data_IF_901723679753
#
_entry.id   IF_901723679753
#
_cell.length_a   1.000
_cell.length_b   1.000
_cell.length_c   1.000
_cell.angle_alpha   90.00
_cell.angle_beta   90.00
_cell.angle_gamma   90.00
#
_symmetry.space_group_name_H-M   'P 1'
#
loop_
_entity.id
_entity.type
_entity.pdbx_description
1 polymer ?
#
# COMPACT_ATOMS: atom_id res chain seq x y z
N UNK A 1 -53.43 -1.34 -27.91
CA UNK A 1 -54.12 -1.19 -26.88
C UNK A 1 -54.19 -2.49 -26.50
N UNK A 2 -53.64 -3.19 -25.42
CA UNK A 2 -53.87 -4.42 -24.79
C UNK A 2 -52.85 -4.59 -23.55
N UNK A 3 -53.22 -4.17 -22.23
CA UNK A 3 -52.38 -3.86 -21.04
C UNK A 3 -52.43 -5.45 -20.35
N UNK A 4 -51.19 -6.29 -19.69
CA UNK A 4 -50.94 -7.33 -19.06
C UNK A 4 -49.70 -6.43 -17.68
N UNK A 5 -50.47 -6.29 -16.83
CA UNK A 5 -49.60 -6.07 -15.60
C UNK A 5 -49.58 -6.92 -14.88
N UNK A 6 -48.45 -7.60 -14.35
CA UNK A 6 -47.70 -8.22 -13.79
C UNK A 6 -47.37 -7.87 -11.96
N UNK A 7 -48.09 -8.41 -11.42
CA UNK A 7 -47.73 -7.91 -9.82
C UNK A 7 -46.55 -8.62 -8.88
N UNK A 8 -46.18 -7.85 -8.29
CA UNK A 8 -45.18 -8.55 -7.64
C UNK A 8 -45.66 -8.75 -6.13
N UNK A 9 -45.58 -9.47 -5.42
CA UNK A 9 -45.99 -9.96 -4.09
C UNK A 9 -44.87 -9.10 -3.23
N UNK A 10 -45.27 -8.05 -1.71
CA UNK A 10 -44.15 -8.04 -0.72
C UNK A 10 -44.26 -8.89 -0.22
N UNK A 11 -42.94 -9.35 0.20
CA UNK A 11 -42.86 -10.18 1.54
C UNK A 11 -42.03 -9.29 2.94
N UNK A 12 -43.08 -9.73 3.66
CA UNK A 12 -42.52 -8.77 5.18
C UNK A 12 -41.57 -9.48 6.27
N UNK A 13 -40.44 -8.54 6.08
CA UNK A 13 -39.71 -8.93 7.03
C UNK A 13 -40.23 -8.76 8.69
N UNK A 14 -40.36 -9.67 9.39
CA UNK A 14 -40.43 -9.49 10.86
C UNK A 14 -39.18 -9.07 11.70
N UNK A 15 -38.93 -8.00 12.04
CA UNK A 15 -37.94 -7.33 13.23
C UNK A 15 -38.00 -8.32 15.03
N UNK A 16 -36.99 -8.90 14.63
CA UNK A 16 -36.45 -9.49 16.76
C UNK A 16 -35.98 -8.59 17.02
N UNK A 17 -36.53 -8.56 18.21
CA UNK A 17 -36.04 -7.36 19.15
C UNK A 17 -35.23 -8.56 20.10
N UNK A 18 -33.62 -7.63 20.05
CA UNK A 18 -32.36 -8.10 20.78
C UNK A 18 -32.58 -7.52 22.36
N UNK A 19 -33.22 -7.93 23.67
CA UNK A 19 -33.20 -7.51 24.93
C UNK A 19 -31.93 -7.95 25.18
N UNK A 20 -30.53 -6.26 25.88
CA UNK A 20 -29.45 -6.47 26.58
C UNK A 20 -29.84 -6.45 28.03
N UNK A 21 -29.73 -7.13 28.84
CA UNK A 21 -29.56 -7.12 30.39
C UNK A 21 -28.12 -7.41 30.15
N UNK A 22 -27.74 -5.92 31.44
CA UNK A 22 -27.02 -5.30 32.18
C UNK A 22 -26.99 -5.01 33.84
N UNK A 23 -26.13 -6.28 34.10
CA UNK A 23 -26.56 -6.62 35.65
C UNK A 23 -24.80 -6.09 35.92
N UNK A 24 -25.16 -4.99 37.17
CA UNK A 24 -24.00 -4.23 37.98
C UNK A 24 -23.36 -4.94 38.99
N UNK A 25 -22.01 -4.69 39.63
CA UNK A 25 -21.44 -5.40 40.17
C UNK A 25 -20.11 -3.84 40.61
N UNK A 26 -20.41 -3.68 41.73
CA UNK A 26 -19.69 -2.66 42.83
C UNK A 26 -19.00 -3.37 43.63
N UNK A 27 -17.55 -2.83 43.76
CA UNK A 27 -16.99 -2.84 45.11
C UNK A 27 -15.80 -2.41 44.50
N UNK A 28 -14.89 -1.28 45.55
CA UNK A 28 -14.72 -0.73 46.88
C UNK A 28 -13.79 -1.66 46.92
N UNK A 29 -12.61 -0.99 47.39
CA UNK A 29 -12.13 0.36 48.16
C UNK A 29 -10.42 -0.01 48.93
N UNK A 30 -9.95 1.37 48.94
CA UNK A 30 -8.65 1.80 49.90
C UNK A 30 -7.36 1.67 49.50
N UNK A 31 -7.21 2.61 49.41
CA UNK A 31 -6.44 3.92 50.70
C UNK A 31 -4.80 3.04 50.43
N UNK A 32 -4.25 4.18 49.59
CA UNK A 32 -2.98 4.82 50.52
C UNK A 32 -1.82 4.71 51.43
N UNK A 33 -0.61 5.32 50.70
CA UNK A 33 0.50 4.93 52.01
C UNK A 33 1.93 5.15 51.44
N UNK A 34 1.94 7.17 51.01
CA UNK A 34 3.33 7.58 50.65
C UNK A 34 4.69 7.18 51.91
N UNK A 35 5.43 7.17 51.38
CA UNK A 35 6.64 8.23 51.81
C UNK A 35 8.28 7.77 51.42
N UNK A 36 9.12 8.60 50.73
CA UNK A 36 10.36 8.65 50.97
C UNK A 36 11.52 8.38 51.96
N UNK A 37 12.46 8.06 51.91
CA UNK A 37 13.64 8.64 52.12
C UNK A 37 15.08 7.86 51.29
N UNK A 38 16.34 8.14 51.29
CA UNK A 38 17.39 8.14 50.76
C UNK A 38 18.16 8.00 51.38
N UNK A 39 19.30 7.27 50.75
CA UNK A 39 20.43 7.17 51.71
C UNK A 39 21.47 6.28 50.65
N UNK A 40 22.98 7.16 50.50
CA UNK A 40 23.63 7.23 50.13
C UNK A 40 25.15 6.05 51.02
N UNK A 41 26.00 5.57 50.48
CA UNK A 41 27.39 5.67 50.55
C UNK A 41 28.07 4.12 49.93
N UNK A 42 28.65 3.96 49.03
CA UNK A 42 30.33 3.39 48.68
C UNK A 42 30.84 2.26 48.83
N UNK A 43 31.24 1.50 48.16
CA UNK A 43 32.31 0.34 48.71
C UNK A 43 32.58 -0.86 47.55
N UNK A 44 34.12 -0.43 46.95
CA UNK A 44 34.87 -0.96 46.16
C UNK A 44 34.32 -2.20 44.83
N UNK A 45 35.85 -2.03 44.38
CA UNK A 45 35.75 -2.93 42.93
C UNK A 45 36.21 -4.26 43.06
N UNK A 46 35.39 -4.95 42.00
CA UNK A 46 36.39 -6.00 41.53
C UNK A 46 36.30 -6.20 40.01
N UNK A 47 37.36 -5.88 39.28
CA UNK A 47 37.57 -6.55 37.85
C UNK A 47 37.20 -8.07 37.18
N UNK A 48 36.57 -7.89 35.85
CA UNK A 48 36.43 -9.15 35.20
C UNK A 48 36.23 -9.02 34.00
N UNK A 49 37.21 -9.57 33.00
CA UNK A 49 36.74 -8.55 31.79
C UNK A 49 35.83 -10.47 31.18
N UNK A 50 34.91 -9.63 30.28
CA UNK A 50 34.85 -10.42 29.39
C UNK A 50 34.27 -9.59 27.97
N UNK A 51 34.37 -9.90 26.77
CA UNK A 51 33.99 -9.44 25.64
C UNK A 51 32.57 -9.33 25.34
N UNK A 52 32.03 -8.37 25.50
CA UNK A 52 30.61 -7.59 25.06
C UNK A 52 30.38 -6.74 23.64
N UNK A 53 29.57 -7.89 23.24
CA UNK A 53 28.39 -7.62 22.48
C UNK A 53 27.75 -6.63 21.68
N UNK A 54 28.81 -6.05 20.22
CA UNK A 54 28.21 -4.86 19.89
C UNK A 54 26.58 -4.71 20.25
N UNK A 55 26.01 -4.14 20.85
CA UNK A 55 24.75 -3.40 20.51
C UNK A 55 24.95 -2.15 20.15
N UNK A 56 24.11 -2.18 19.08
CA UNK A 56 23.86 -1.49 18.40
C UNK A 56 22.57 -0.85 18.31
N UNK A 57 22.39 -0.48 19.36
CA UNK A 57 21.29 0.21 19.51
C UNK A 57 20.31 0.62 18.59
N UNK A 58 19.39 0.71 17.80
CA UNK A 58 18.78 2.00 16.89
C UNK A 58 17.24 1.62 17.28
N UNK A 59 17.13 2.15 18.26
CA UNK A 59 15.83 2.14 18.51
C UNK A 59 15.00 3.44 17.82
N UNK A 60 14.64 3.16 16.22
CA UNK A 60 13.39 3.75 15.60
C UNK A 60 12.52 3.27 16.65
N UNK A 61 11.58 4.43 17.18
CA UNK A 61 10.13 4.01 17.35
C UNK A 61 9.31 3.76 16.33
N UNK A 62 9.38 2.08 15.56
CA UNK A 62 8.84 1.96 14.47
C UNK A 62 7.30 1.07 14.95
N UNK A 63 6.65 2.51 15.23
CA UNK A 63 5.05 2.11 14.95
C UNK A 63 3.95 0.87 14.34
N UNK A 64 4.77 0.92 12.92
CA UNK A 64 4.21 0.19 11.96
C UNK A 64 4.57 -1.14 12.37
N UNK A 65 6.23 -1.97 12.86
CA UNK A 65 6.74 -3.24 12.83
C UNK A 65 6.09 -3.40 14.37
N UNK A 66 5.59 -2.61 15.82
CA UNK A 66 5.07 -2.99 16.34
C UNK A 66 3.22 -3.19 16.75
N UNK A 67 2.87 -2.95 15.66
CA UNK A 67 1.22 -2.92 15.29
C UNK A 67 1.02 -4.11 14.29
N UNK A 68 2.16 -4.68 13.66
CA UNK A 68 1.96 -5.93 12.91
C UNK A 68 1.72 -7.23 13.72
N UNK A 69 0.10 -7.93 13.75
CA UNK A 69 0.04 -9.58 14.37
C UNK A 69 0.74 -10.39 13.48
N UNK A 70 1.61 -10.58 14.19
CA UNK A 70 3.09 -11.57 14.08
C UNK A 70 3.67 -12.15 15.18
N UNK A 71 4.08 -13.86 15.10
CA UNK A 71 4.18 -14.63 15.53
C UNK A 71 5.18 -15.31 15.15
N UNK A 72 6.35 -15.38 16.02
CA UNK A 72 7.71 -16.78 15.06
C UNK A 72 7.53 -17.25 16.01
N UNK A 73 7.19 -18.84 15.81
CA UNK A 73 7.44 -20.13 16.29
C UNK A 73 9.04 -20.44 16.62
N UNK A 74 9.07 -21.32 18.03
CA UNK A 74 10.99 -21.70 18.12
C UNK A 74 11.20 -22.49 16.85
N UNK A 75 10.37 -23.16 16.31
CA UNK A 75 11.31 -23.94 14.84
C UNK A 75 11.40 -23.38 14.00
N UNK A 76 10.61 -21.84 13.46
CA UNK A 76 11.21 -20.89 12.74
C UNK A 76 9.78 -20.61 11.66
N UNK A 77 8.60 -20.96 12.55
CA UNK A 77 7.48 -20.65 11.84
C UNK A 77 6.39 -19.52 12.14
N UNK A 78 6.10 -18.83 10.72
CA UNK A 78 6.09 -17.52 11.23
C UNK A 78 4.57 -17.07 10.72
N UNK A 79 3.40 -17.46 11.69
CA UNK A 79 2.39 -16.87 11.35
C UNK A 79 1.83 -15.13 12.02
N UNK A 80 1.21 -15.07 11.04
CA UNK A 80 0.65 -13.35 10.57
C UNK A 80 -1.24 -13.26 9.93
N UNK A 81 -1.54 -12.41 10.45
CA UNK A 81 -2.78 -11.99 10.04
C UNK A 81 -2.57 -10.93 8.56
N UNK A 82 -2.85 -11.78 7.54
CA UNK A 82 -3.00 -11.26 6.29
C UNK A 82 -4.10 -9.84 5.82
N UNK A 83 -4.29 -9.06 4.64
CA UNK A 83 -5.01 -8.22 4.12
C UNK A 83 -6.47 -8.32 4.01
N UNK A 84 -6.97 -9.82 3.88
CA UNK A 84 -7.90 -9.82 3.82
C UNK A 84 -8.91 -10.67 5.45
N UNK A 85 -7.55 -10.86 5.90
CA UNK A 85 -8.43 -11.14 7.59
C UNK A 85 -7.61 -12.67 7.77
N UNK A 86 -7.45 -13.36 6.83
CA UNK A 86 -6.86 -14.64 7.43
C UNK A 86 -5.38 -14.54 7.88
N UNK A 87 -5.60 -15.87 8.78
CA UNK A 87 -4.20 -16.22 9.62
C UNK A 87 -3.78 -17.09 8.57
N UNK A 88 -2.50 -16.34 8.50
CA UNK A 88 -1.35 -17.77 7.41
C UNK A 88 0.13 -18.10 7.72
N UNK A 89 0.44 -19.19 8.21
CA UNK A 89 1.48 -19.49 8.93
C UNK A 89 2.46 -20.33 7.04
N UNK A 90 3.54 -19.33 7.44
CA UNK A 90 4.88 -19.97 6.73
C UNK A 90 6.31 -20.26 7.72
N UNK A 91 6.54 -21.81 6.73
CA UNK A 91 7.87 -22.02 7.67
C UNK A 91 8.80 -22.06 6.41
N UNK A 92 10.27 -20.99 6.62
CA UNK A 92 11.31 -21.52 5.71
C UNK A 92 11.16 -22.05 4.23
N UNK A 93 9.97 -21.27 3.52
CA UNK A 93 9.67 -21.71 2.00
C UNK A 93 10.47 -21.38 1.18
N UNK A 94 10.59 -22.73 0.30
CA UNK A 94 11.57 -23.09 -0.69
C UNK A 94 10.59 -22.50 -2.18
N UNK A 95 9.70 -22.70 -2.59
CA UNK A 95 8.97 -22.81 -3.70
C UNK A 95 8.31 -21.00 -3.48
N UNK A 96 8.71 -20.38 -3.55
CA UNK A 96 7.85 -19.04 -3.30
C UNK A 96 7.58 -18.10 -4.67
N UNK A 97 5.74 -18.08 -4.78
CA UNK A 97 5.06 -17.99 -6.13
C UNK A 97 4.87 -15.98 -5.81
N UNK A 98 4.97 -15.18 -6.57
CA UNK A 98 4.44 -14.03 -6.31
C UNK A 98 3.59 -13.46 -7.74
N UNK A 99 2.17 -13.44 -7.69
CA UNK A 99 1.21 -12.76 -8.42
C UNK A 99 1.05 -11.31 -8.47
N UNK A 100 2.27 -10.63 -8.24
CA UNK A 100 2.28 -9.27 -8.50
C UNK A 100 3.86 -8.67 -8.37
N UNK A 101 4.26 -7.78 -9.53
CA UNK A 101 5.37 -7.78 -9.78
C UNK A 101 6.57 -6.86 -8.84
N UNK A 102 5.59 -6.16 -7.75
CA UNK A 102 5.60 -5.38 -6.86
C UNK A 102 6.22 -6.12 -5.23
N UNK A 103 5.14 -6.76 -5.41
CA UNK A 103 5.26 -8.26 -3.92
C UNK A 103 6.64 -9.19 -4.38
N UNK A 104 6.85 -9.60 -5.72
CA UNK A 104 7.71 -10.28 -5.79
C UNK A 104 9.45 -9.49 -5.86
N UNK A 105 9.12 -8.20 -6.05
CA UNK A 105 10.55 -7.38 -6.00
C UNK A 105 11.06 -7.45 -4.27
N UNK A 106 9.16 -6.85 -3.63
CA UNK A 106 9.53 -6.55 -2.37
C UNK A 106 9.56 -8.14 -1.29
N UNK A 107 9.58 -9.07 -2.20
CA UNK A 107 10.32 -10.53 -1.42
C UNK A 107 11.50 -10.49 -1.48
N UNK A 108 12.07 -10.26 -2.59
CA UNK A 108 13.14 -10.28 -3.40
C UNK A 108 14.54 -9.39 -2.16
N UNK A 109 13.54 -8.39 -1.85
CA UNK A 109 14.07 -7.37 -1.05
C UNK A 109 14.53 -7.54 0.36
N UNK A 110 13.59 -8.33 0.81
CA UNK A 110 13.41 -9.11 2.38
C UNK A 110 14.47 -10.18 2.25
N UNK A 111 15.28 -10.51 0.81
CA UNK A 111 15.91 -11.55 1.54
C UNK A 111 15.48 -13.37 0.89
N UNK A 112 14.20 -12.84 0.25
CA UNK A 112 13.69 -14.14 -0.41
C UNK A 112 14.37 -14.86 -1.97
N UNK A 113 14.14 -15.65 -2.48
CA UNK A 113 14.26 -16.51 -3.53
C UNK A 113 12.83 -16.39 -4.23
N UNK A 114 12.65 -15.84 -5.80
CA UNK A 114 10.88 -17.08 -6.38
C UNK A 114 11.79 -18.15 -6.85
N UNK A 115 10.39 -18.80 -7.16
CA UNK A 115 10.30 -19.80 -8.20
C UNK A 115 9.53 -19.41 -9.27
N UNK A 116 8.58 -18.17 -9.12
CA UNK A 116 7.57 -17.94 -9.91
C UNK A 116 7.02 -16.51 -9.80
N UNK A 117 6.85 -15.73 -10.73
CA UNK A 117 6.16 -14.40 -10.51
C UNK A 117 5.53 -13.67 -11.74
N UNK A 118 4.64 -13.05 -11.84
CA UNK A 118 4.20 -12.78 -13.04
C UNK A 118 4.79 -11.37 -13.76
N UNK A 119 4.47 -11.41 -15.25
CA UNK A 119 5.51 -10.58 -15.96
C UNK A 119 6.04 -9.39 -15.74
N UNK A 120 5.25 -8.54 -15.15
CA UNK A 120 5.33 -6.88 -14.54
C UNK A 120 6.03 -7.51 -13.24
N UNK A 121 6.75 -7.87 -13.01
CA UNK A 121 8.14 -8.27 -12.28
C UNK A 121 9.50 -7.90 -13.21
N UNK A 122 9.60 -8.94 -14.29
CA UNK A 122 10.64 -8.85 -15.52
C UNK A 122 10.59 -7.19 -15.69
N UNK A 123 9.69 -6.46 -16.22
CA UNK A 123 9.20 -5.27 -16.77
C UNK A 123 9.74 -4.33 -16.00
N UNK A 124 9.04 -4.36 -14.89
CA UNK A 124 9.54 -3.12 -14.12
C UNK A 124 10.21 -3.06 -13.16
N UNK A 125 10.70 -4.62 -12.38
CA UNK A 125 11.51 -4.51 -11.02
C UNK A 125 13.04 -4.93 -11.18
N UNK A 126 13.16 -5.90 -12.49
CA UNK A 126 14.59 -6.09 -12.87
C UNK A 126 14.54 -7.77 -12.05
N UNK A 127 13.60 -8.30 -11.87
CA UNK A 127 13.77 -9.55 -11.63
C UNK A 127 13.80 -10.57 -12.69
N UNK A 128 14.95 -11.64 -12.63
CA UNK A 128 15.81 -12.29 -13.76
C UNK A 128 14.78 -13.29 -14.40
N UNK A 129 14.00 -13.06 -15.27
CA UNK A 129 13.54 -14.24 -16.08
C UNK A 129 14.13 -15.23 -16.33
N UNK A 130 15.59 -15.41 -16.50
CA UNK A 130 16.29 -16.47 -17.03
C UNK A 130 16.14 -17.58 -15.59
N UNK A 131 15.34 -16.77 -14.33
CA UNK A 131 16.09 -17.91 -12.90
C UNK A 131 14.40 -18.06 -12.38
N UNK A 132 13.45 -17.57 -13.07
CA UNK A 132 12.29 -17.42 -12.36
C UNK A 132 10.97 -17.43 -13.39
N UNK A 133 10.30 -18.33 -13.05
CA UNK A 133 9.48 -18.37 -14.02
C UNK A 133 8.29 -17.56 -14.45
N UNK A 134 7.76 -17.27 -15.29
CA UNK A 134 6.57 -16.89 -15.46
C UNK A 134 5.38 -17.32 -14.68
N UNK A 135 4.56 -16.62 -14.50
CA UNK A 135 2.96 -17.49 -14.16
C UNK A 135 1.61 -16.38 -14.68
N UNK A 136 2.11 -15.67 -16.08
CA UNK A 136 1.10 -14.55 -16.80
C UNK A 136 1.45 -13.11 -15.98
N UNK A 137 0.57 -12.30 -16.72
CA UNK A 137 0.13 -11.20 -15.67
C UNK A 137 -0.31 -11.08 -15.02
N UNK A 138 -0.36 -9.87 -14.20
CA UNK A 138 -0.76 -9.93 -13.00
C UNK A 138 -2.66 -9.44 -13.04
N UNK A 139 -2.67 -9.43 -14.31
CA UNK A 139 -4.31 -9.05 -14.96
C UNK A 139 -4.77 -9.94 -15.77
N UNK A 140 -3.88 -11.20 -15.72
CA UNK A 140 -4.42 -12.75 -16.34
C UNK A 140 -3.64 -13.81 -15.85
N UNK A 141 -3.46 -13.83 -14.55
CA UNK A 141 -3.10 -15.30 -13.75
C UNK A 141 -3.27 -16.32 -14.00
N UNK A 142 -2.18 -17.39 -14.31
CA UNK A 142 -2.43 -18.97 -14.72
C UNK A 142 -2.50 -19.72 -13.82
N UNK A 143 -3.79 -20.46 -12.76
CA UNK A 143 -2.73 -21.44 -11.99
C UNK A 143 -2.85 -22.44 -12.25
N UNK A 144 -2.63 -23.27 -13.45
CA UNK A 144 -1.83 -24.13 -14.11
C UNK A 144 -0.24 -23.62 -13.95
N UNK A 145 0.03 -22.74 -14.54
CA UNK A 145 1.53 -22.63 -14.30
C UNK A 145 1.83 -22.24 -12.75
N UNK A 146 0.82 -21.81 -12.18
CA UNK A 146 1.45 -21.12 -10.71
C UNK A 146 1.35 -22.86 -9.72
N UNK A 147 0.34 -24.13 -9.91
CA UNK A 147 0.24 -25.07 -10.03
C UNK A 147 2.00 -26.06 -9.94
N UNK A 148 2.22 -25.44 -11.36
CA UNK A 148 3.13 -26.02 -12.26
C UNK A 148 5.00 -25.81 -11.34
N UNK A 149 4.69 -25.06 -10.69
CA UNK A 149 6.07 -24.66 -9.43
C UNK A 149 6.28 -25.51 -8.61
N UNK A 150 4.80 -26.18 -8.25
CA UNK A 150 5.27 -26.72 -7.05
C UNK A 150 5.16 -26.07 -5.51
N UNK A 151 4.29 -24.73 -5.42
CA UNK A 151 4.77 -24.12 -4.32
C UNK A 151 4.54 -24.20 -3.40
N UNK A 152 5.54 -23.72 -2.17
CA UNK A 152 5.22 -23.53 -0.72
C UNK A 152 4.95 -22.36 -0.19
N UNK A 153 4.66 -21.37 -0.62
CA UNK A 153 4.23 -20.12 -0.33
C UNK A 153 3.57 -19.21 -1.46
N UNK A 154 2.28 -18.70 -1.41
CA UNK A 154 1.88 -17.69 -2.61
C UNK A 154 1.71 -16.88 -2.11
N UNK A 155 2.23 -15.40 -2.74
CA UNK A 155 1.71 -14.07 -2.44
C UNK A 155 1.02 -13.70 -3.47
N UNK A 156 0.20 -12.96 -3.22
CA UNK A 156 -1.03 -12.35 -3.61
C UNK A 156 -2.03 -10.90 -3.65
N UNK A 157 -2.31 -10.21 -4.51
CA UNK A 157 -2.93 -9.65 -3.88
C UNK A 157 -4.11 -9.36 -3.27
N UNK A 158 -4.74 -8.45 -2.31
CA UNK A 158 -6.37 -8.36 -1.89
C UNK A 158 -7.20 -7.53 -2.31
N UNK A 159 -6.83 -7.36 -3.70
CA UNK A 159 -7.85 -6.20 -4.59
C UNK A 159 -9.48 -7.07 -4.71
N UNK A 160 -10.50 -7.11 -3.55
CA UNK A 160 -11.65 -7.54 -3.57
C UNK A 160 -12.70 -6.53 -4.43
N UNK A 161 -11.86 -5.82 -5.19
CA UNK A 161 -13.16 -4.69 -6.30
C UNK A 161 -13.81 -4.84 -7.14
N UNK A 162 -13.57 -6.56 -7.77
CA UNK A 162 -14.51 -7.06 -8.74
C UNK A 162 -13.71 -6.19 -10.25
N UNK A 163 -13.40 -5.04 -10.34
CA UNK A 163 -12.96 -4.49 -11.40
C UNK A 163 -11.49 -4.56 -12.23
N UNK A 164 -10.80 -5.29 -11.49
CA UNK A 164 -9.79 -6.08 -11.54
C UNK A 164 -9.63 -7.44 -12.23
N UNK A 165 -10.67 -7.80 -13.82
CA UNK A 165 -10.46 -9.14 -13.94
C UNK A 165 -9.22 -9.81 -13.77
N UNK A 166 -8.74 -10.54 -12.80
CA UNK A 166 -7.91 -10.97 -12.99
C UNK A 166 -8.18 -12.46 -13.53
N UNK A 167 -7.44 -12.93 -14.46
CA UNK A 167 -7.94 -14.39 -15.32
C UNK A 167 -8.43 -15.60 -14.47
N UNK A 168 -7.75 -15.29 -12.87
CA UNK A 168 -8.50 -16.08 -11.74
C UNK A 168 -8.88 -15.46 -10.99
N UNK A 169 -9.87 -15.93 -10.15
CA UNK A 169 -10.21 -14.82 -9.10
C UNK A 169 -9.68 -14.96 -7.96
N UNK A 170 -9.36 -14.13 -7.17
CA UNK A 170 -8.74 -14.25 -5.32
C UNK A 170 -9.47 -15.12 -4.96
N UNK A 171 -10.88 -15.71 -5.03
CA UNK A 171 -11.59 -17.00 -4.24
C UNK A 171 -10.74 -18.01 -4.52
N UNK A 172 -11.20 -18.05 -6.26
CA UNK A 172 -10.46 -19.55 -6.84
C UNK A 172 -9.30 -19.60 -6.60
N UNK A 173 -8.08 -18.70 -6.81
CA UNK A 173 -7.12 -19.04 -6.50
C UNK A 173 -6.96 -19.52 -5.07
N UNK A 174 -7.38 -18.78 -4.14
CA UNK A 174 -7.29 -19.06 -2.62
C UNK A 174 -8.23 -20.85 -2.83
N UNK A 175 -8.87 -21.07 -3.01
CA UNK A 175 -10.05 -22.28 -2.98
C UNK A 175 -8.84 -23.47 -3.45
N UNK A 176 -8.02 -23.31 -4.46
CA UNK A 176 -7.31 -24.27 -5.23
C UNK A 176 -5.94 -24.36 -4.47
N UNK A 177 -5.37 -23.55 -3.57
CA UNK A 177 -4.46 -23.29 -2.85
C UNK A 177 -4.62 -23.52 -1.57
N UNK A 178 -5.84 -23.83 -1.16
CA UNK A 178 -6.32 -24.20 0.11
C UNK A 178 -6.86 -25.91 -0.27
N UNK A 179 -7.10 -26.30 -1.00
CA UNK A 179 -7.53 -27.35 -1.37
C UNK A 179 -6.18 -28.49 -0.95
N UNK A 180 -5.07 -27.92 -1.29
CA UNK A 180 -3.52 -28.29 -1.57
C UNK A 180 -2.73 -28.08 -0.61
N UNK A 181 -3.42 -27.41 0.62
CA UNK A 181 -3.21 -27.08 1.79
C UNK A 181 -1.13 -26.44 1.47
N UNK A 182 -1.54 -25.49 0.39
CA UNK A 182 -0.47 -24.53 0.39
C UNK A 182 -0.75 -23.26 0.54
N UNK A 183 -0.10 -22.10 1.77
CA UNK A 183 -0.05 -21.43 2.45
C UNK A 183 -0.03 -20.00 1.18
N UNK A 184 -1.19 -19.14 1.11
CA UNK A 184 -1.42 -18.19 0.50
C UNK A 184 -1.61 -16.65 1.46
N UNK A 185 -1.09 -15.50 1.32
CA UNK A 185 -1.19 -14.42 1.89
C UNK A 185 -1.54 -13.39 0.96
N UNK A 186 -2.66 -12.61 1.44
CA UNK A 186 -2.88 -11.75 0.58
C UNK A 186 -2.72 -10.13 1.23
N UNK A 187 -1.98 -9.42 0.48
CA UNK A 187 -1.67 -7.95 0.62
C UNK A 187 -2.51 -6.93 -0.14
N UNK A 188 -2.58 -6.18 0.12
CA UNK A 188 -3.30 -4.49 -0.08
C UNK A 188 -2.33 -3.33 0.31
N UNK A 189 -0.96 -2.81 -0.61
CA UNK A 189 -0.08 -2.00 -0.29
C UNK A 189 -0.64 -0.54 -1.09
N UNK A 190 -0.81 0.17 -0.35
CA UNK A 190 -1.62 1.54 -1.19
C UNK A 190 -0.46 2.71 -0.49
N UNK A 191 -0.18 2.88 0.73
CA UNK A 191 0.85 3.68 1.60
C UNK A 191 1.96 3.04 2.07
N UNK A 192 3.06 3.87 2.19
CA UNK A 192 4.48 3.53 2.42
C UNK A 192 4.15 2.62 4.20
N UNK A 193 3.20 2.86 4.80
CA UNK A 193 2.92 2.03 6.31
C UNK A 193 2.73 0.90 5.70
N UNK A 194 1.65 0.49 4.67
CA UNK A 194 1.41 -0.79 4.20
C UNK A 194 3.02 -1.66 3.52
N UNK A 195 3.35 -1.14 2.83
CA UNK A 195 4.58 -1.76 2.60
C UNK A 195 5.67 -1.93 3.41
N UNK A 196 5.96 -1.35 4.70
CA UNK A 196 6.56 -1.54 5.26
C UNK A 196 5.85 -2.26 6.26
N UNK A 197 4.74 -2.50 6.32
CA UNK A 197 3.97 -3.77 7.46
C UNK A 197 4.22 -4.93 6.65
N UNK A 198 4.30 -4.94 5.21
CA UNK A 198 4.41 -6.01 4.11
C UNK A 198 5.79 -6.93 4.78
N UNK A 199 6.65 -5.96 4.29
CA UNK A 199 8.24 -5.87 4.56
C UNK A 199 8.66 -6.05 6.00
N UNK A 200 7.77 -6.11 6.88
CA UNK A 200 8.18 -6.83 8.03
C UNK A 200 8.01 -8.47 8.07
N UNK A 201 6.85 -8.90 7.40
CA UNK A 201 6.31 -9.91 7.45
C UNK A 201 7.25 -10.50 6.93
N UNK A 202 7.48 -10.43 5.51
CA UNK A 202 8.98 -11.22 4.49
C UNK A 202 10.14 -10.98 5.10
N UNK A 203 10.32 -10.01 5.77
CA UNK A 203 11.51 -10.41 6.74
C UNK A 203 11.44 -10.98 8.23
N UNK A 204 10.41 -11.08 8.45
CA UNK A 204 10.66 -12.31 9.52
C UNK A 204 10.27 -13.81 8.76
N UNK A 205 10.04 -13.88 7.76
CA UNK A 205 9.67 -15.05 6.89
C UNK A 205 11.38 -15.72 6.65
N UNK A 206 12.09 -14.46 6.21
CA UNK A 206 13.39 -14.41 5.63
C UNK A 206 14.52 -14.64 6.34
N UNK A 207 13.94 -14.28 8.04
CA UNK A 207 15.17 -13.92 8.99
C UNK A 207 16.00 -13.04 8.69
N UNK A 208 15.56 -12.30 7.41
CA UNK A 208 16.23 -10.52 7.71
C UNK A 208 15.84 -9.56 7.96
N UNK A 209 16.72 -9.29 9.11
CA UNK A 209 15.66 -7.59 10.13
C UNK A 209 16.90 -6.78 9.33
N UNK A 210 17.79 -7.20 9.05
CA UNK A 210 19.14 -6.43 8.43
C UNK A 210 18.39 -5.64 7.33
N UNK A 211 17.61 -6.27 6.20
CA UNK A 211 17.07 -6.02 5.09
C UNK A 211 15.42 -5.30 5.76
N UNK A 212 15.24 -5.41 6.78
CA UNK A 212 13.95 -4.93 7.28
C UNK A 212 14.62 -3.31 7.20
N UNK A 213 15.55 -3.49 8.01
CA UNK A 213 16.23 -1.46 8.32
C UNK A 213 16.56 -1.10 7.33
N UNK A 214 17.52 -2.08 6.21
CA UNK A 214 17.68 -1.11 4.86
C UNK A 214 16.60 -0.63 4.12
N UNK A 215 15.61 -1.36 3.79
CA UNK A 215 14.65 -1.53 2.63
C UNK A 215 13.33 -0.61 3.38
N UNK A 216 13.17 -0.68 4.81
CA UNK A 216 12.19 0.01 5.29
C UNK A 216 12.63 1.23 6.19
N UNK A 217 13.05 0.84 7.11
CA UNK A 217 13.38 2.01 8.35
C UNK A 217 14.30 3.15 7.86
N UNK A 218 15.16 3.07 6.97
CA UNK A 218 16.16 3.79 6.38
C UNK A 218 15.47 4.53 5.28
N UNK A 219 14.34 4.27 4.35
CA UNK A 219 13.75 4.45 3.49
C UNK A 219 12.44 5.59 4.24
N UNK A 220 11.69 5.14 5.44
CA UNK A 220 11.21 5.77 6.17
C UNK A 220 11.86 6.80 6.63
N UNK A 221 12.81 6.84 6.86
CA UNK A 221 13.75 7.77 7.58
C UNK A 221 14.04 8.93 6.40
N UNK A 222 14.39 8.68 4.92
CA UNK A 222 14.12 9.45 4.02
C UNK A 222 13.16 10.34 3.82
N UNK A 223 12.20 9.48 3.62
CA UNK A 223 10.50 10.01 3.53
C UNK A 223 10.43 11.04 4.40
N UNK A 224 10.90 11.06 5.77
CA UNK A 224 10.43 11.92 6.53
C UNK A 224 11.12 13.47 6.09
N UNK A 225 12.42 13.02 6.00
CA UNK A 225 13.51 13.96 5.20
C UNK A 225 12.63 15.07 4.55
N UNK A 226 12.21 14.33 3.35
CA UNK A 226 11.33 14.89 2.26
C UNK A 226 9.96 15.58 2.83
N UNK A 227 9.60 14.67 3.11
CA UNK A 227 8.47 15.78 3.64
C UNK A 227 8.15 17.08 4.49
N UNK A 228 9.25 16.83 5.71
CA UNK A 228 9.96 18.06 6.65
C UNK A 228 10.62 19.13 5.52
N UNK A 229 11.18 18.42 4.44
CA UNK A 229 12.26 19.56 3.27
C UNK A 229 11.04 20.23 2.13
N UNK A 230 10.20 19.68 1.89
CA UNK A 230 9.28 20.24 1.25
C UNK A 230 7.58 20.45 1.47
N UNK A 231 7.81 20.24 2.87
CA UNK A 231 6.00 20.52 3.22
C UNK A 231 5.52 21.84 2.66
N UNK A 232 4.00 21.60 2.52
CA UNK A 232 3.26 22.92 2.49
C UNK A 232 2.35 23.05 2.75
N UNK A 233 2.51 22.22 4.12
CA UNK A 233 1.09 22.76 4.97
C UNK A 233 0.65 23.96 5.41
N UNK A 234 1.74 25.13 5.49
CA UNK A 234 1.31 26.22 5.69
C UNK A 234 0.70 26.85 4.33
N UNK A 235 0.98 26.82 3.29
CA UNK A 235 0.02 27.16 1.88
C UNK A 235 -1.03 26.34 2.09
N UNK A 236 -1.24 25.27 2.15
CA UNK A 236 -1.87 24.49 1.41
C UNK A 236 -2.58 24.31 0.46
N UNK A 237 -1.93 24.10 -0.55
CA UNK A 237 -2.37 24.12 -1.93
C UNK A 237 -3.14 23.21 -2.31
N UNK A 238 -4.23 23.76 -2.94
CA UNK A 238 -4.55 22.88 -3.73
C UNK A 238 -4.63 21.80 -4.82
N UNK A 239 -4.41 20.85 -5.07
CA UNK A 239 -4.12 19.51 -5.73
C UNK A 239 -5.07 19.05 -6.57
N UNK A 240 -5.18 18.08 -7.44
CA UNK A 240 -5.86 17.63 -8.34
C UNK A 240 -5.08 16.44 -9.10
N UNK A 241 -5.21 15.26 -8.25
CA UNK A 241 -4.45 14.02 -8.94
C UNK A 241 -5.38 13.08 -9.94
N UNK A 242 -4.75 13.25 -10.94
CA UNK A 242 -5.92 12.45 -12.07
C UNK A 242 -5.39 11.00 -12.87
N UNK A 243 -5.61 10.20 -13.26
CA UNK A 243 -4.90 9.28 -14.04
C UNK A 243 -5.82 9.59 -15.46
N UNK A 244 -5.01 9.26 -16.32
CA UNK A 244 -5.23 9.13 -18.12
C UNK A 244 -5.50 7.78 -18.75
N UNK A 245 -6.35 7.34 -18.98
CA UNK A 245 -5.72 5.94 -19.79
C UNK A 245 -5.54 6.13 -21.23
N UNK A 246 -6.29 5.05 -21.69
CA UNK A 246 -6.41 5.31 -23.26
C UNK A 246 -7.52 5.34 -23.77
N UNK A 247 -8.33 5.79 -22.90
CA UNK A 247 -10.01 5.40 -23.44
C UNK A 247 -10.58 6.96 -22.44
N UNK A 248 -9.99 7.46 -21.74
CA UNK A 248 -10.40 8.28 -21.18
C UNK A 248 -9.54 8.90 -19.74
N UNK A 249 -9.63 10.05 -19.22
CA UNK A 249 -9.39 10.30 -18.01
C UNK A 249 -10.10 10.24 -16.40
N UNK A 250 -9.87 10.32 -15.14
CA UNK A 250 -10.36 9.84 -13.98
C UNK A 250 -9.70 10.54 -13.04
N UNK A 251 -10.22 11.77 -12.26
CA UNK A 251 -9.54 12.19 -10.92
C UNK A 251 -9.29 10.89 -10.34
N UNK A 252 -8.35 11.14 -9.03
CA UNK A 252 -8.10 10.50 -7.83
C UNK A 252 -8.16 11.34 -7.00
N UNK A 253 -9.11 10.39 -5.68
CA UNK A 253 -8.70 11.02 -4.27
C UNK A 253 -7.48 10.43 -3.46
N UNK A 254 -7.27 11.23 -2.24
CA UNK A 254 -6.30 10.76 -1.17
C UNK A 254 -6.21 8.63 -0.65
N UNK A 255 -7.45 8.26 -1.42
CA UNK A 255 -7.22 6.94 -0.86
C UNK A 255 -6.11 5.83 -1.97
N UNK A 256 -5.98 6.71 -2.81
CA UNK A 256 -5.13 5.88 -4.28
C UNK A 256 -3.74 6.53 -3.38
N UNK A 257 -2.32 5.94 -3.89
CA UNK A 257 -1.03 6.01 -3.24
C UNK A 257 -0.86 7.43 -3.73
N UNK A 258 -0.83 8.19 -4.95
CA UNK A 258 -0.50 9.28 -5.28
C UNK A 258 -0.82 10.60 -4.16
N UNK A 259 -2.45 10.11 -4.21
CA UNK A 259 -3.35 11.41 -3.26
C UNK A 259 -2.59 11.55 -1.71
N UNK A 260 -2.23 9.93 -1.25
CA UNK A 260 -2.31 10.12 0.10
C UNK A 260 -0.54 10.60 0.44
N UNK A 261 0.40 10.97 -1.12
CA UNK A 261 1.52 11.71 -0.80
C UNK A 261 1.44 13.00 -0.89
N UNK A 262 0.27 13.43 -1.58
CA UNK A 262 -0.10 14.95 -1.82
C UNK A 262 -0.27 15.43 -0.64
N UNK A 263 -1.75 14.57 0.51
CA UNK A 263 -1.83 14.96 1.65
C UNK A 263 -0.74 15.15 2.69
N UNK A 264 0.02 13.85 2.50
CA UNK A 264 1.20 13.53 3.61
C UNK A 264 2.58 14.95 3.78
N UNK A 265 2.57 15.65 2.25
CA UNK A 265 3.50 16.56 1.69
C UNK A 265 2.63 18.28 2.43
N UNK A 266 1.44 17.88 2.77
CA UNK A 266 0.77 18.94 3.22
C UNK A 266 -0.35 19.90 2.49
N UNK A 267 -0.94 19.42 1.33
CA UNK A 267 -1.38 19.86 -0.12
C UNK A 267 -2.52 19.36 0.68
N UNK A 268 -4.03 20.12 -0.37
CA UNK A 268 -5.11 19.83 0.06
C UNK A 268 -5.74 18.96 -1.09
N UNK A 269 -5.58 17.46 -2.04
CA UNK A 269 -6.45 16.89 -2.60
C UNK A 269 -7.89 17.17 -2.87
N UNK A 270 -8.17 18.26 -4.02
CA UNK A 270 -9.38 18.82 -4.14
C UNK A 270 -10.86 17.70 -4.62
N UNK A 271 -10.39 16.40 -4.85
CA UNK A 271 -11.36 15.19 -5.08
C UNK A 271 -11.61 14.83 -3.71
N UNK A 272 -10.73 14.99 -2.17
CA UNK A 272 -11.14 14.96 -0.84
C UNK A 272 -12.77 15.37 -0.24
N UNK A 273 -12.39 16.67 -1.12
CA UNK A 273 -13.80 17.66 -0.54
C UNK A 273 -14.88 17.65 -1.60
N UNK A 274 -14.84 17.17 -2.97
CA UNK A 274 -15.15 17.03 -3.87
C UNK A 274 -15.92 15.58 -5.10
N UNK A 275 -15.81 14.44 -3.73
CA UNK A 275 -16.21 13.26 -4.21
C UNK A 275 -17.05 12.91 -5.61
N UNK A 276 -17.97 14.12 -5.39
CA UNK A 276 -18.62 13.55 -6.84
C UNK A 276 -17.82 13.77 -8.33
N UNK A 277 -16.48 14.46 -8.09
CA UNK A 277 -15.56 14.30 -9.00
C UNK A 277 -14.97 13.23 -9.74
N UNK A 278 -15.35 12.00 -8.55
CA UNK A 278 -14.73 10.70 -8.71
C UNK A 278 -15.49 9.78 -9.66
N UNK A 279 -16.72 10.15 -9.89
CA UNK A 279 -17.74 9.74 -10.72
C UNK A 279 -18.16 10.58 -12.08
N UNK A 280 -18.86 11.93 -11.77
CA UNK A 280 -18.64 12.92 -12.75
C UNK A 280 -17.37 13.22 -13.42
N UNK A 281 -16.32 12.89 -13.18
CA UNK A 281 -15.38 13.60 -13.74
C UNK A 281 -15.90 14.72 -15.47
N UNK A 282 -15.13 15.35 -15.49
CA UNK A 282 -15.51 16.31 -16.50
C UNK A 282 -14.60 17.57 -16.46
N UNK A 283 -13.46 18.16 -17.65
CA UNK A 283 -12.97 19.24 -17.57
C UNK A 283 -13.63 20.17 -17.06
N UNK A 284 -14.76 20.52 -17.58
CA UNK A 284 -15.61 21.78 -17.18
C UNK A 284 -15.75 21.49 -15.46
N UNK A 285 -16.39 20.29 -14.76
CA UNK A 285 -16.04 20.34 -13.34
C UNK A 285 -14.65 20.47 -12.53
N UNK A 286 -13.59 20.03 -13.08
CA UNK A 286 -12.48 20.38 -12.75
C UNK A 286 -11.67 22.25 -12.56
N UNK A 287 -12.52 22.66 -14.33
CA UNK A 287 -12.33 23.84 -14.06
C UNK A 287 -12.99 24.79 -13.19
N UNK A 288 -14.50 24.31 -12.35
CA UNK A 288 -14.94 25.09 -11.29
C UNK A 288 -14.29 24.50 -9.87
N UNK A 289 -13.06 23.56 -9.68
CA UNK A 289 -12.48 23.15 -8.80
C UNK A 289 -10.97 23.81 -8.53
N UNK A 290 -10.95 24.55 -9.64
CA UNK A 290 -9.75 25.13 -10.02
C UNK A 290 -8.61 25.22 -8.86
N UNK A 291 -7.80 23.85 -8.86
CA UNK A 291 -6.55 23.60 -8.74
C UNK A 291 -5.36 24.22 -8.52
N UNK A 292 -4.60 24.80 -7.69
CA UNK A 292 -3.35 25.42 -7.98
C UNK A 292 -2.13 24.94 -8.42
N UNK A 293 -2.41 23.41 -8.57
CA UNK A 293 -1.66 22.16 -8.83
C UNK A 293 -2.15 20.85 -9.69
N UNK A 294 -1.54 20.21 -11.00
CA UNK A 294 -2.23 18.94 -11.44
C UNK A 294 -1.15 18.38 -11.58
N UNK A 295 -1.66 16.85 -11.18
CA UNK A 295 -0.63 15.53 -11.38
C UNK A 295 -1.17 14.95 -11.87
N UNK A 296 -0.50 14.25 -13.37
CA UNK A 296 -1.07 13.44 -14.25
C UNK A 296 -0.45 12.09 -14.23
N UNK A 297 -0.98 11.00 -13.66
CA UNK A 297 -0.61 9.40 -14.11
C UNK A 297 -0.64 8.96 -15.13
N UNK A 298 0.27 8.89 -16.36
CA UNK A 298 0.27 8.04 -17.34
C UNK A 298 -0.25 6.55 -16.99
N UNK A 299 -1.11 5.68 -17.28
CA UNK A 299 -1.84 4.48 -17.01
C UNK A 299 -1.81 3.47 -17.73
N UNK A 300 -1.19 2.43 -18.39
CA UNK A 300 -1.23 1.83 -19.44
C UNK A 300 0.10 1.39 -20.32
N UNK A 301 0.11 0.43 -21.11
CA UNK A 301 1.42 -0.47 -21.38
C UNK A 301 1.66 0.69 -22.53
N UNK A 302 1.14 1.44 -22.80
CA UNK A 302 1.25 2.31 -24.34
C UNK A 302 1.64 4.18 -23.55
N UNK A 303 2.42 4.10 -22.60
CA UNK A 303 2.47 5.83 -22.49
C UNK A 303 2.47 6.51 -23.62
N UNK A 304 2.70 6.34 -24.76
CA UNK A 304 2.12 7.02 -26.05
C UNK A 304 0.64 7.50 -26.11
N UNK A 305 -0.14 6.07 -26.23
CA UNK A 305 -1.08 6.20 -26.28
C UNK A 305 -2.09 6.90 -25.15
N UNK A 306 -1.45 6.93 -23.92
CA UNK A 306 -2.42 7.33 -23.04
C UNK A 306 -1.71 9.03 -22.60
N UNK A 307 -0.67 9.76 -23.39
CA UNK A 307 -0.13 11.07 -23.92
C UNK A 307 -0.83 11.18 -24.48
N UNK A 308 -1.21 10.82 -25.85
CA UNK A 308 -2.26 11.14 -26.91
C UNK A 308 -3.68 11.53 -26.43
N UNK A 309 -4.00 10.63 -25.27
CA UNK A 309 -5.63 10.47 -25.51
C UNK A 309 -5.63 11.56 -24.13
N UNK A 310 -4.41 11.88 -23.54
CA UNK A 310 -4.51 13.05 -22.75
C UNK A 310 -4.72 14.55 -23.25
N UNK A 311 -3.95 14.22 -24.07
CA UNK A 311 -3.87 15.78 -24.92
C UNK A 311 -4.99 15.75 -25.69
N UNK A 312 -5.81 14.89 -26.31
CA UNK A 312 -6.88 15.14 -27.05
C UNK A 312 -8.39 14.82 -26.31
N UNK A 313 -8.23 14.53 -24.87
CA UNK A 313 -9.26 14.66 -23.97
C UNK A 313 -9.42 15.78 -23.16
N UNK A 314 -8.38 15.98 -22.58
CA UNK A 314 -7.85 17.16 -21.62
C UNK A 314 -7.24 18.09 -22.39
N UNK A 315 -6.33 18.15 -22.57
CA UNK A 315 -5.69 19.38 -23.61
C UNK A 315 -6.09 20.32 -24.62
N UNK A 316 -7.39 19.65 -25.51
CA UNK A 316 -7.56 20.08 -26.37
C UNK A 316 -9.27 21.16 -25.83
N UNK A 317 -9.58 20.45 -24.94
CA UNK A 317 -10.52 21.32 -24.51
C UNK A 317 -10.30 22.98 -23.63
N UNK A 318 -10.86 24.04 -24.26
CA UNK A 318 -10.36 25.32 -23.91
C UNK A 318 -10.90 25.28 -22.40
N UNK A 319 -11.47 24.73 -21.15
CA UNK A 319 -11.80 25.26 -20.11
C UNK A 319 -10.42 24.42 -19.61
N UNK A 320 -9.43 23.52 -20.04
CA UNK A 320 -8.06 23.25 -19.67
C UNK A 320 -7.08 24.63 -19.46
N UNK A 321 -6.88 25.39 -20.65
CA UNK A 321 -5.71 25.96 -21.19
C UNK A 321 -6.44 27.18 -20.08
N UNK A 322 -7.77 27.69 -19.10
CA UNK A 322 -7.84 28.50 -18.41
C UNK A 322 -8.00 28.54 -17.10
N UNK A 323 -7.46 27.22 -16.56
CA UNK A 323 -7.07 26.74 -15.11
C UNK A 323 -6.02 27.66 -14.66
N UNK A 324 -6.33 27.81 -13.27
CA UNK A 324 -4.43 28.61 -12.85
C UNK A 324 -3.32 27.88 -12.68
N UNK A 325 -3.75 26.61 -12.64
CA UNK A 325 -2.46 25.55 -12.85
C UNK A 325 -1.80 24.78 -14.08
N UNK A 326 -2.51 25.56 -14.80
CA UNK A 326 -1.89 25.61 -16.45
C UNK A 326 -1.43 26.76 -16.82
N UNK A 327 -2.23 27.87 -16.87
CA UNK A 327 -1.58 28.84 -16.98
C UNK A 327 -0.08 29.33 -15.94
N UNK A 328 0.01 29.06 -14.74
CA UNK A 328 1.15 29.25 -14.15
C UNK A 328 2.25 28.41 -14.66
N UNK A 329 1.93 27.21 -15.39
CA UNK A 329 2.91 26.03 -15.55
C UNK A 329 3.21 25.10 -14.61
N UNK A 330 2.06 25.28 -13.60
CA UNK A 330 1.64 24.26 -12.43
C UNK A 330 1.51 22.70 -12.42
N UNK A 331 1.57 22.11 -13.76
CA UNK A 331 1.30 20.61 -13.77
C UNK A 331 2.49 20.13 -14.28
N UNK A 332 2.18 18.69 -14.11
CA UNK A 332 3.46 17.48 -14.26
C UNK A 332 2.58 15.98 -14.20
N UNK A 333 3.51 15.99 -15.59
CA UNK A 333 2.96 14.40 -16.05
C UNK A 333 3.97 13.00 -14.77
N UNK A 334 3.31 12.59 -14.07
CA UNK A 334 4.29 11.46 -12.84
C UNK A 334 4.42 10.30 -13.84
N UNK A 335 5.95 9.88 -13.65
CA UNK A 335 6.12 8.36 -14.57
C UNK A 335 5.66 7.10 -13.56
N UNK A 336 5.32 6.34 -14.13
CA UNK A 336 4.22 5.11 -13.70
C UNK A 336 5.70 4.47 -12.58
N UNK A 337 6.59 4.37 -13.05
CA UNK A 337 7.97 3.45 -12.03
C UNK A 337 7.79 3.91 -10.59
N UNK A 338 7.36 5.20 -10.54
CA UNK A 338 7.33 6.19 -8.84
C UNK A 338 6.21 5.94 -8.49
N UNK A 339 5.26 6.25 -9.50
CA UNK A 339 3.58 6.78 -8.94
C UNK A 339 2.40 5.63 -8.71
N UNK A 340 2.88 4.59 -10.19
CA UNK A 340 1.71 3.44 -10.31
C UNK A 340 2.12 2.06 -9.78
N UNK A 341 3.41 1.71 -9.85
CA UNK A 341 4.22 0.36 -9.84
C UNK A 341 4.94 0.57 -8.37
N UNK A 342 4.26 0.38 -7.22
CA UNK A 342 4.86 0.55 -6.03
C UNK A 342 5.97 0.55 -6.00
N UNK A 343 6.65 1.56 -5.94
CA UNK A 343 8.22 1.75 -5.94
C UNK A 343 9.09 1.13 -4.75
N UNK A 344 8.31 0.35 -3.65
CA UNK A 344 8.96 -0.45 -2.80
C UNK A 344 10.11 0.64 -1.89
N UNK A 345 11.69 -0.31 -2.23
CA UNK A 345 13.13 0.62 -1.69
C UNK A 345 12.95 2.30 -1.74
N UNK A 346 12.24 2.33 -3.30
CA UNK A 346 12.42 3.87 -3.59
C UNK A 346 11.25 4.66 -3.91
N UNK A 347 10.40 4.19 -2.53
CA UNK A 347 9.59 5.31 -1.83
C UNK A 347 9.72 7.04 -1.69
N UNK A 348 10.90 6.74 -1.00
CA UNK A 348 11.47 8.52 -0.68
C UNK A 348 11.67 9.17 -2.14
N UNK A 349 12.00 8.41 -3.37
CA UNK A 349 11.98 9.14 -4.81
C UNK A 349 10.76 9.39 -5.21
N UNK A 350 9.38 8.93 -4.82
CA UNK A 350 8.39 9.50 -5.42
C UNK A 350 8.31 10.84 -4.19
N UNK A 351 8.36 10.64 -3.17
CA UNK A 351 8.28 11.57 -2.17
C UNK A 351 8.84 13.09 -2.45
N UNK A 352 10.08 12.61 -3.03
CA UNK A 352 11.34 13.88 -3.29
C UNK A 352 10.54 14.58 -4.50
N UNK A 353 10.03 13.75 -5.52
CA UNK A 353 9.60 14.24 -6.71
C UNK A 353 8.50 15.15 -6.73
N UNK A 354 7.09 14.53 -6.13
CA UNK A 354 5.83 15.73 -5.34
C UNK A 354 6.32 17.13 -5.04
N UNK A 355 7.44 16.63 -3.28
CA UNK A 355 8.00 17.49 -3.12
C UNK A 355 8.65 18.33 -3.42
N UNK A 356 9.34 18.19 -4.62
CA UNK A 356 10.12 18.85 -5.37
C UNK A 356 9.51 19.92 -6.16
N UNK A 357 8.39 19.33 -6.86
CA UNK A 357 7.00 19.77 -7.59
C UNK A 357 6.43 20.47 -7.23
N UNK A 358 5.82 20.45 -5.72
CA UNK A 358 5.08 21.39 -4.83
C UNK A 358 5.84 22.38 -4.40
N UNK A 359 7.40 22.21 -4.13
CA UNK A 359 8.23 23.60 -4.02
C UNK A 359 8.36 24.39 -5.07
N UNK A 360 8.91 24.11 -5.84
CA UNK A 360 9.46 24.83 -7.10
C UNK A 360 8.83 25.78 -7.45
N UNK A 361 7.47 25.54 -7.32
CA UNK A 361 6.39 26.48 -7.94
C UNK A 361 5.79 27.79 -6.91
N UNK A 362 6.32 28.02 -6.37
CA UNK A 362 5.88 28.47 -5.04
C UNK A 362 7.14 30.08 -4.52
#
# INVERSE_FOLDING_TARGET
MKKTHLVRPMMAGATLALAAVLSLGLSACGATGSSANSGSAAGSAVQSSDAGKSSASTSTDDKVAKSVDLKIAEDGAVSFTDDLGNTVTVKKPKHVVACMGSFANAWELAGGKLAAATDDAYENYGVDADKVASVGRSTSLSLESIMAQDPDFVIATGLSDGKHSTGVSQSDLKSALDASEIPCAFFKVTTFDDYLRMLRIFTAITGRDDLYQKNGLDVQASIKKAVKKYSVSDKKPRVLVMSSYSKGVTAQDSTGMTGAMVKELGATNVCDENPSALTDFSIESIAALDPDYIFVLSVGADAKAAERNFTQSVESNPAWGELSAVKAGNYKVLDSAHFMSKPNAKWDESYTILGKALAKMN
#
